data_IF_761395279381
#
_entry.id   IF_761395279381
#
_cell.length_a   1.000
_cell.length_b   1.000
_cell.length_c   1.000
_cell.angle_alpha   90.00
_cell.angle_beta   90.00
_cell.angle_gamma   90.00
#
_symmetry.space_group_name_H-M   'P 1'
#
loop_
_entity.id
_entity.type
_entity.pdbx_description
1 polymer ?
#
# COMPACT_ATOMS: atom_id res chain seq x y z
N UNK A 1 -6.32 -1.58 35.58
CA UNK A 1 -5.89 -0.72 34.65
C UNK A 1 -5.51 0.40 36.13
N UNK A 2 -3.83 0.55 36.54
CA UNK A 2 -3.85 1.77 37.75
C UNK A 2 -4.47 2.96 37.17
N UNK A 3 -5.13 3.49 38.42
CA UNK A 3 -5.39 5.26 37.83
C UNK A 3 -4.16 5.63 37.89
N UNK A 4 -3.47 6.57 36.97
CA UNK A 4 -2.55 7.45 36.85
C UNK A 4 -3.04 8.83 36.71
N UNK A 5 -3.64 9.49 37.92
CA UNK A 5 -4.02 10.55 38.37
C UNK A 5 -3.04 11.27 38.89
N UNK A 6 -1.83 10.83 39.32
CA UNK A 6 -0.83 11.52 39.77
C UNK A 6 -0.39 12.85 38.89
N UNK A 7 -0.82 14.03 40.08
CA UNK A 7 -0.51 15.27 39.33
C UNK A 7 0.71 15.67 39.26
N UNK A 8 1.50 15.82 37.89
CA UNK A 8 2.64 15.88 38.03
C UNK A 8 3.36 16.95 39.31
N UNK A 9 4.54 16.52 39.52
CA UNK A 9 4.93 17.69 40.59
C UNK A 9 5.61 18.85 39.95
N UNK A 10 4.81 19.65 39.68
CA UNK A 10 4.75 21.48 39.83
C UNK A 10 5.65 22.11 40.00
N UNK A 11 7.13 21.95 39.96
CA UNK A 11 8.29 22.74 40.63
C UNK A 11 7.81 24.04 40.33
N UNK A 12 8.42 24.85 41.37
CA UNK A 12 7.75 26.22 41.30
C UNK A 12 9.67 26.80 41.20
N UNK A 13 9.50 27.90 39.91
CA UNK A 13 10.91 28.85 39.78
C UNK A 13 11.57 29.40 41.36
N UNK A 14 12.54 29.54 42.12
CA UNK A 14 12.63 29.86 43.19
C UNK A 14 13.52 31.89 42.84
N UNK A 15 13.28 31.84 41.08
CA UNK A 15 13.73 33.75 41.09
C UNK A 15 12.66 33.85 40.75
N UNK A 16 11.68 33.35 39.82
CA UNK A 16 10.38 34.14 39.43
C UNK A 16 8.98 33.60 39.66
N UNK A 17 8.83 32.84 40.54
CA UNK A 17 7.72 32.14 40.70
C UNK A 17 6.85 31.09 39.98
N UNK A 18 7.96 31.19 38.18
CA UNK A 18 7.14 30.44 37.41
C UNK A 18 7.33 29.32 37.49
N UNK A 19 6.54 28.40 36.33
CA UNK A 19 6.31 26.66 36.31
C UNK A 19 7.91 26.31 35.43
N UNK A 20 8.27 25.68 36.50
CA UNK A 20 9.28 24.75 35.46
C UNK A 20 9.07 23.43 35.27
N UNK A 21 9.26 23.22 33.84
CA UNK A 21 8.98 22.17 32.75
C UNK A 21 10.55 21.27 33.19
N UNK A 22 10.04 20.05 33.02
CA UNK A 22 11.30 19.02 33.70
C UNK A 22 11.69 18.58 31.97
N UNK A 23 12.90 18.32 31.51
CA UNK A 23 13.96 17.35 30.69
C UNK A 23 14.30 16.17 31.04
N UNK A 24 13.44 15.14 31.30
CA UNK A 24 14.69 14.08 32.22
C UNK A 24 15.72 13.13 31.15
N UNK A 25 15.60 13.73 30.12
CA UNK A 25 16.66 12.91 29.04
C UNK A 25 17.67 13.94 29.08
N UNK A 26 17.66 15.41 29.23
CA UNK A 26 18.72 16.81 29.30
C UNK A 26 19.19 16.38 30.73
N UNK A 27 18.37 15.96 31.46
CA UNK A 27 18.99 16.20 33.07
C UNK A 27 18.64 17.37 33.29
N UNK A 28 17.78 18.32 33.06
CA UNK A 28 17.94 19.67 33.00
C UNK A 28 16.32 20.15 33.37
N UNK A 29 15.95 21.05 34.28
CA UNK A 29 14.76 21.91 34.98
C UNK A 29 15.17 23.63 34.33
N UNK A 30 13.92 23.65 33.22
CA UNK A 30 13.88 25.38 32.84
C UNK A 30 12.46 25.91 32.89
N UNK A 31 12.82 26.59 33.63
CA UNK A 31 11.36 28.13 34.50
C UNK A 31 10.69 28.48 32.50
N UNK A 32 9.74 27.94 32.31
CA UNK A 32 9.07 28.59 31.57
C UNK A 32 8.84 30.02 31.10
N UNK A 33 9.25 31.01 32.56
CA UNK A 33 8.74 32.46 32.77
C UNK A 33 10.08 32.74 32.18
N UNK A 34 11.21 32.80 33.19
CA UNK A 34 12.29 33.18 33.23
C UNK A 34 13.70 32.76 32.44
N UNK A 35 13.32 31.65 32.02
CA UNK A 35 14.28 30.53 31.22
C UNK A 35 15.62 29.71 31.99
N UNK A 36 15.51 30.44 33.29
CA UNK A 36 17.21 29.68 33.85
C UNK A 36 16.69 28.22 34.24
N UNK A 37 17.79 27.40 34.11
CA UNK A 37 18.28 26.42 34.11
C UNK A 37 18.54 26.02 35.52
N UNK A 38 17.82 24.93 35.96
CA UNK A 38 18.45 23.66 36.90
C UNK A 38 19.01 21.99 36.87
N UNK A 39 19.88 21.35 37.18
CA UNK A 39 19.99 20.31 37.37
C UNK A 39 18.98 19.90 38.05
N UNK A 40 18.46 18.73 37.15
CA UNK A 40 16.99 18.00 37.93
C UNK A 40 17.49 17.40 38.96
N UNK A 41 18.71 16.96 39.42
CA UNK A 41 19.25 15.67 40.34
C UNK A 41 19.35 17.43 41.56
N UNK A 42 19.26 18.10 41.62
CA UNK A 42 18.89 19.15 42.89
C UNK A 42 17.78 19.53 42.88
N UNK A 43 16.20 18.74 42.16
CA UNK A 43 15.08 19.66 42.14
C UNK A 43 14.07 18.00 42.42
N UNK A 44 15.24 17.04 42.23
CA UNK A 44 14.17 15.39 42.26
C UNK A 44 15.08 15.11 43.20
N UNK A 45 14.26 14.46 44.52
CA UNK A 45 15.21 13.45 45.33
C UNK A 45 15.01 12.23 44.90
N UNK A 46 16.40 11.30 45.33
CA UNK A 46 16.52 10.23 44.56
C UNK A 46 16.35 9.86 42.66
N UNK A 47 16.84 11.03 42.13
CA UNK A 47 16.99 11.01 40.45
C UNK A 47 17.84 10.08 39.96
N UNK A 48 18.45 9.46 41.08
CA UNK A 48 19.75 8.17 40.84
C UNK A 48 19.00 6.85 40.48
N UNK A 49 18.06 6.81 41.04
CA UNK A 49 17.02 5.65 40.63
C UNK A 49 16.65 5.77 39.60
N UNK A 50 16.46 6.78 38.30
CA UNK A 50 16.02 6.63 37.46
C UNK A 50 17.21 6.86 36.39
N UNK A 51 18.25 6.90 36.31
CA UNK A 51 19.44 6.93 36.17
C UNK A 51 19.75 5.95 34.80
N UNK A 52 19.63 4.54 35.19
CA UNK A 52 19.06 3.23 34.19
C UNK A 52 18.18 3.53 33.16
N UNK A 53 16.89 3.94 33.59
CA UNK A 53 15.86 3.96 33.12
C UNK A 53 16.18 5.15 31.63
N UNK A 54 16.20 6.41 32.38
CA UNK A 54 16.76 7.78 31.40
C UNK A 54 17.71 7.19 30.84
N UNK A 55 19.27 6.35 30.69
CA UNK A 55 20.06 5.98 29.73
C UNK A 55 19.26 4.98 28.82
N UNK A 56 18.41 4.25 29.14
CA UNK A 56 17.68 3.30 28.28
C UNK A 56 16.88 3.77 27.29
N UNK A 57 15.54 4.93 27.34
CA UNK A 57 15.33 6.01 26.59
C UNK A 57 15.75 6.89 25.85
N UNK A 58 17.47 7.22 26.26
CA UNK A 58 18.32 8.11 25.17
C UNK A 58 18.61 7.09 24.47
N UNK A 59 19.44 6.27 24.50
CA UNK A 59 19.85 5.08 24.06
C UNK A 59 18.50 4.55 23.00
N UNK A 60 17.32 4.03 23.32
CA UNK A 60 16.04 3.59 22.18
C UNK A 60 16.02 5.16 21.27
N UNK A 61 15.91 6.36 21.92
CA UNK A 61 15.84 7.31 20.60
C UNK A 61 16.97 7.85 19.82
N UNK A 62 18.17 7.97 20.65
CA UNK A 62 19.32 7.51 19.36
C UNK A 62 19.05 6.34 18.35
N UNK A 63 18.89 5.61 18.87
CA UNK A 63 18.37 4.19 17.81
C UNK A 63 17.62 4.83 16.73
N UNK A 64 16.63 5.39 17.02
CA UNK A 64 14.93 5.28 16.43
C UNK A 64 15.95 6.66 15.28
N UNK A 65 16.68 7.62 15.60
CA UNK A 65 16.44 8.79 14.88
C UNK A 65 17.44 8.61 14.41
N UNK A 66 18.58 7.43 13.83
CA UNK A 66 19.45 6.64 13.41
C UNK A 66 18.90 5.66 12.52
N UNK A 67 17.35 5.32 12.52
CA UNK A 67 16.95 3.94 12.26
C UNK A 67 16.43 3.94 10.32
N UNK A 68 17.28 3.60 10.00
CA UNK A 68 17.16 2.81 8.14
C UNK A 68 16.11 1.85 8.14
N UNK A 69 16.45 0.97 9.08
CA UNK A 69 15.55 -0.71 9.18
C UNK A 69 14.33 -0.65 9.83
N UNK A 70 13.52 -1.96 9.24
CA UNK A 70 12.53 -2.21 10.45
C UNK A 70 13.11 -3.42 11.45
N UNK A 71 14.33 -3.30 11.62
CA UNK A 71 15.08 -3.97 12.57
C UNK A 71 15.68 -2.42 13.35
N UNK A 72 16.08 -1.97 13.12
CA UNK A 72 16.53 -0.76 14.06
C UNK A 72 15.27 -0.11 14.87
N UNK A 73 14.01 -0.20 14.11
CA UNK A 73 12.67 0.26 15.03
C UNK A 73 12.15 -0.42 15.84
N UNK A 74 12.57 -1.61 15.54
CA UNK A 74 11.25 -3.23 16.44
C UNK A 74 12.90 -3.04 17.48
N UNK A 75 13.79 -2.72 17.50
CA UNK A 75 14.85 -2.89 18.65
C UNK A 75 14.98 -1.33 19.59
N UNK A 76 14.54 -0.41 18.87
CA UNK A 76 13.57 0.96 19.50
C UNK A 76 12.89 0.57 20.48
N UNK A 77 11.67 0.03 19.62
CA UNK A 77 10.47 0.06 20.20
C UNK A 77 10.79 -0.86 21.85
N UNK A 78 11.65 -1.75 21.57
CA UNK A 78 11.59 -3.26 22.65
C UNK A 78 12.75 -2.02 23.89
N UNK A 79 13.74 -1.25 23.81
CA UNK A 79 14.43 -0.55 24.62
C UNK A 79 13.25 0.24 25.15
N UNK A 80 12.34 1.01 24.48
CA UNK A 80 11.15 1.33 25.02
C UNK A 80 10.33 0.74 25.57
N UNK A 81 10.09 -0.20 25.87
CA UNK A 81 9.49 -1.22 26.68
C UNK A 81 10.02 -1.45 27.96
N UNK A 82 11.13 -2.02 27.23
CA UNK A 82 11.75 -2.37 28.79
C UNK A 82 11.86 -1.34 29.67
N UNK A 83 11.96 0.16 29.37
CA UNK A 83 12.44 1.17 29.81
C UNK A 83 10.65 1.32 30.38
N UNK A 84 10.05 1.30 30.22
CA UNK A 84 8.66 1.42 30.43
C UNK A 84 8.19 0.37 31.86
N UNK A 85 8.67 -0.48 31.58
CA UNK A 85 8.57 -1.90 32.52
C UNK A 85 9.41 -1.63 33.94
N UNK A 86 10.38 -0.83 33.77
CA UNK A 86 11.26 -0.39 34.74
C UNK A 86 10.49 0.70 35.94
N UNK A 87 10.39 1.61 34.59
CA UNK A 87 9.11 2.53 35.25
C UNK A 87 8.26 2.26 35.95
N UNK A 88 7.74 1.09 35.39
CA UNK A 88 6.24 0.41 36.30
C UNK A 88 6.47 0.34 38.15
N UNK A 89 7.74 -0.63 37.98
CA UNK A 89 7.97 -0.48 39.67
C UNK A 89 7.63 0.23 40.31
N UNK A 90 8.18 1.47 39.75
CA UNK A 90 8.31 3.00 41.03
C UNK A 90 7.14 3.22 41.13
N UNK A 91 6.32 3.82 40.59
CA UNK A 91 4.92 3.86 40.72
C UNK A 91 4.94 5.17 41.62
N UNK A 92 5.95 6.56 40.99
CA UNK A 92 5.73 7.59 41.43
C UNK A 92 5.48 8.76 40.21
N UNK A 93 5.20 9.95 40.54
CA UNK A 93 4.97 11.33 39.69
C UNK A 93 6.06 11.17 38.63
N UNK A 94 7.50 10.88 38.79
CA UNK A 94 8.48 11.09 37.89
C UNK A 94 8.34 9.71 37.30
N UNK A 95 8.18 8.73 37.57
CA UNK A 95 7.76 7.51 36.64
C UNK A 95 6.80 7.62 36.00
N UNK A 96 5.49 8.06 35.95
CA UNK A 96 4.80 8.71 35.50
C UNK A 96 4.92 9.31 33.71
N UNK A 97 5.84 10.53 34.46
CA UNK A 97 6.35 11.17 33.33
C UNK A 97 7.36 10.47 32.22
N UNK A 98 8.07 9.72 32.82
CA UNK A 98 9.32 8.75 32.13
C UNK A 98 8.27 8.17 31.32
N UNK A 99 6.97 7.05 31.93
CA UNK A 99 6.15 6.20 31.23
C UNK A 99 5.13 6.77 30.03
N UNK A 100 5.33 7.96 30.61
CA UNK A 100 4.51 9.24 29.23
C UNK A 100 5.70 8.94 27.97
N UNK A 101 7.11 9.44 27.94
CA UNK A 101 7.86 9.41 27.19
C UNK A 101 8.14 8.34 26.56
N UNK A 102 8.04 7.25 27.32
CA UNK A 102 8.28 6.08 26.72
C UNK A 102 6.82 5.40 25.91
N UNK A 103 5.73 5.64 26.41
CA UNK A 103 4.54 5.55 25.44
C UNK A 103 4.67 6.30 24.20
N UNK A 104 5.09 7.23 24.33
CA UNK A 104 5.09 8.14 22.81
C UNK A 104 6.44 7.87 22.03
N UNK A 105 7.64 7.35 22.74
CA UNK A 105 8.56 6.79 21.81
C UNK A 105 8.45 5.40 21.77
N UNK A 106 7.64 4.73 21.57
CA UNK A 106 6.83 3.55 21.00
C UNK A 106 6.09 3.59 19.98
N UNK A 107 4.96 4.65 20.13
CA UNK A 107 4.06 5.09 19.17
C UNK A 107 4.86 5.83 18.19
N UNK A 108 6.17 6.36 17.84
CA UNK A 108 6.86 6.97 17.18
C UNK A 108 7.70 6.11 16.26
N UNK A 109 7.89 5.09 17.38
CA UNK A 109 8.76 4.10 16.37
C UNK A 109 8.16 3.10 15.63
N UNK A 110 6.59 2.58 16.17
CA UNK A 110 5.88 1.78 15.60
C UNK A 110 5.05 2.49 13.97
N UNK A 111 5.33 3.98 14.17
CA UNK A 111 4.82 5.13 12.60
C UNK A 111 6.31 4.75 11.78
N UNK A 112 7.25 5.28 11.89
CA UNK A 112 8.45 5.00 11.66
C UNK A 112 8.64 3.50 10.93
N UNK A 113 8.54 2.42 12.00
CA UNK A 113 8.78 1.42 11.58
C UNK A 113 7.54 0.42 10.40
N UNK A 114 6.64 1.43 10.39
CA UNK A 114 5.09 1.26 9.49
C UNK A 114 5.56 1.73 7.84
N UNK A 115 6.12 3.07 8.26
CA UNK A 115 6.61 4.41 6.59
C UNK A 115 8.09 3.19 6.04
N UNK A 116 8.93 2.67 7.27
CA UNK A 116 9.94 2.22 6.51
C UNK A 116 9.59 0.93 5.82
N UNK A 117 8.92 0.32 6.55
CA UNK A 117 8.44 -1.12 5.70
C UNK A 117 7.04 -0.25 4.44
N UNK A 118 6.50 0.22 4.47
CA UNK A 118 5.61 1.31 2.95
C UNK A 118 6.99 1.58 2.53
N UNK A 119 7.93 2.43 2.42
CA UNK A 119 8.98 2.30 1.76
C UNK A 119 9.69 0.98 0.62
N UNK A 120 10.21 0.14 2.14
CA UNK A 120 10.73 -1.11 1.10
C UNK A 120 9.88 -1.62 0.07
N UNK A 121 8.18 -1.85 0.74
CA UNK A 121 7.52 -2.67 -0.79
C UNK A 121 7.43 -1.52 -2.12
N UNK A 122 7.53 0.01 -1.84
CA UNK A 122 7.39 0.95 -2.88
C UNK A 122 8.96 0.48 -3.91
N UNK A 123 10.45 0.42 -2.63
CA UNK A 123 11.29 -0.22 -3.57
C UNK A 123 11.43 -1.49 -4.31
N UNK A 124 10.73 -2.43 -3.84
CA UNK A 124 10.28 -3.75 -4.14
C UNK A 124 9.16 -4.00 -5.67
N UNK A 125 8.89 -2.99 -5.85
CA UNK A 125 7.62 -2.13 -6.83
C UNK A 125 6.64 -2.92 -6.58
N UNK A 126 5.83 -3.50 -4.92
CA UNK A 126 5.28 -3.93 -4.29
C UNK A 126 4.26 -3.25 -4.25
N UNK A 127 3.18 -2.03 -5.38
CA UNK A 127 2.57 -1.08 -5.06
C UNK A 127 1.33 -1.20 -3.94
N UNK A 128 0.60 -2.61 -4.17
CA UNK A 128 -0.59 -2.59 -3.76
C UNK A 128 -0.07 -3.30 -1.93
N UNK A 129 1.35 -3.29 -1.65
CA UNK A 129 1.57 -3.51 -0.29
C UNK A 129 1.73 -2.13 0.14
N UNK A 130 2.54 -1.45 -0.56
CA UNK A 130 3.09 -0.15 0.14
C UNK A 130 1.40 0.95 0.26
N UNK A 131 0.50 0.74 -0.38
CA UNK A 131 -0.59 1.52 -0.38
C UNK A 131 -1.21 1.23 1.36
N UNK A 132 -1.23 0.21 0.69
CA UNK A 132 -2.08 -0.78 2.11
C UNK A 132 -1.32 -0.81 3.80
N UNK A 133 0.19 -0.23 3.58
CA UNK A 133 0.62 0.14 5.10
C UNK A 133 1.44 1.81 4.86
N UNK A 134 1.15 2.39 4.13
CA UNK A 134 1.60 3.80 4.25
C UNK A 134 -0.16 4.54 4.43
N UNK A 135 -0.78 3.94 3.89
CA UNK A 135 -2.27 4.30 4.16
C UNK A 135 -3.12 4.38 5.92
N UNK A 136 -2.39 3.66 6.91
CA UNK A 136 -1.89 3.69 8.64
C UNK A 136 -1.86 4.53 8.81
N UNK A 137 -0.99 5.98 7.61
CA UNK A 137 0.31 6.81 8.68
C UNK A 137 -0.58 7.98 7.37
N UNK A 138 -1.38 8.32 7.97
CA UNK A 138 -2.03 9.78 6.85
C UNK A 138 -1.27 11.02 7.28
N UNK A 139 -0.63 11.55 6.47
CA UNK A 139 0.19 12.58 6.98
C UNK A 139 1.53 12.39 7.69
N UNK A 140 1.89 11.58 7.47
CA UNK A 140 3.67 11.20 8.12
C UNK A 140 4.25 10.96 6.97
N UNK A 141 5.28 12.24 7.08
CA UNK A 141 6.48 12.75 6.53
C UNK A 141 5.91 13.13 4.83
N UNK A 142 6.50 11.95 3.78
CA UNK A 142 5.81 11.84 2.62
C UNK A 142 4.81 10.42 2.20
N UNK A 143 4.47 9.94 2.97
CA UNK A 143 3.55 8.57 3.19
C UNK A 143 2.59 9.27 1.69
N UNK A 144 2.10 10.67 1.79
CA UNK A 144 0.44 10.62 0.97
C UNK A 144 1.13 10.72 -1.29
N UNK A 145 2.55 11.38 -0.79
CA UNK A 145 2.96 11.49 -1.72
C UNK A 145 3.43 10.12 -2.46
N UNK A 146 4.48 9.12 -2.04
CA UNK A 146 4.12 7.55 -2.14
C UNK A 146 2.99 6.72 -2.88
N UNK A 147 1.74 7.07 -1.74
CA UNK A 147 0.98 6.23 -2.28
C UNK A 147 0.13 6.60 -3.38
N UNK A 148 0.08 8.16 -3.80
CA UNK A 148 -0.17 8.93 -5.04
C UNK A 148 0.88 8.38 -6.40
N UNK A 149 2.01 8.39 -5.84
CA UNK A 149 2.62 7.44 -6.95
C UNK A 149 2.60 5.75 -6.70
N UNK A 150 2.18 5.42 -6.20
CA UNK A 150 2.25 4.04 -6.27
C UNK A 150 0.50 3.60 -6.81
N UNK A 151 -0.47 4.29 -6.83
CA UNK A 151 -1.36 4.53 -7.14
C UNK A 151 -1.33 4.58 -9.34
N UNK A 152 -0.50 5.63 -9.37
CA UNK A 152 -0.09 5.53 -10.56
C UNK A 152 0.64 4.23 -11.15
N UNK A 153 1.53 4.24 -10.84
CA UNK A 153 2.18 2.95 -11.36
C UNK A 153 0.85 1.61 -11.48
N UNK A 154 0.39 1.27 -10.19
CA UNK A 154 -0.74 0.34 -10.57
C UNK A 154 -1.52 0.23 -11.54
N UNK A 155 -1.98 1.59 -11.80
CA UNK A 155 -2.87 1.75 -13.52
C UNK A 155 -2.13 1.53 -14.34
N UNK A 156 -0.64 2.08 -14.34
CA UNK A 156 -0.01 1.73 -15.26
C UNK A 156 0.32 0.42 -15.64
N UNK A 157 0.80 0.16 -14.97
CA UNK A 157 0.65 -1.70 -14.53
C UNK A 157 -0.67 -2.51 -15.10
N UNK A 158 -1.75 -1.86 -14.84
CA UNK A 158 -2.56 -2.60 -14.95
C UNK A 158 -2.84 -2.19 -16.83
N UNK A 159 -2.49 -1.19 -17.01
CA UNK A 159 -2.83 -0.99 -18.81
C UNK A 159 -1.96 -1.47 -19.43
N UNK A 160 -0.69 -2.05 -18.94
CA UNK A 160 0.12 -2.68 -20.12
C UNK A 160 -0.32 -4.61 -19.63
N UNK A 161 -1.08 -4.23 -18.93
CA UNK A 161 -1.38 -6.17 -18.69
C UNK A 161 -2.92 -6.67 -19.69
N UNK A 162 -3.46 -4.97 -20.08
CA UNK A 162 -5.22 -5.65 -20.77
C UNK A 162 -4.84 -6.05 -22.06
N UNK A 163 -3.75 -5.49 -22.96
CA UNK A 163 -3.49 -6.26 -24.43
C UNK A 163 -3.08 -7.78 -24.48
N UNK A 164 -2.49 -7.94 -23.14
CA UNK A 164 -2.21 -9.59 -23.12
C UNK A 164 -3.30 -10.74 -22.31
N UNK A 165 -3.99 -9.78 -21.71
CA UNK A 165 -5.68 -10.42 -21.60
C UNK A 165 -6.74 -10.39 -22.08
N UNK A 166 -6.29 -9.40 -23.32
CA UNK A 166 -7.38 -9.49 -24.44
C UNK A 166 -6.77 -10.56 -25.14
N UNK A 167 -5.60 -10.82 -25.67
CA UNK A 167 -5.02 -12.27 -26.33
C UNK A 167 -5.23 -13.33 -25.64
N UNK A 168 -5.35 -13.48 -24.70
CA UNK A 168 -5.59 -14.98 -23.79
C UNK A 168 -7.03 -15.21 -23.84
N UNK A 169 -7.34 -14.35 -23.42
CA UNK A 169 -8.83 -14.84 -23.35
C UNK A 169 -9.81 -14.69 -24.42
N UNK A 170 -9.08 -13.97 -26.22
CA UNK A 170 -10.14 -14.59 -26.96
C UNK A 170 -9.35 -15.37 -28.15
N UNK A 171 -8.03 -14.84 -28.63
CA UNK A 171 -7.08 -15.53 -29.63
C UNK A 171 -7.33 -16.89 -29.36
N UNK A 172 -6.52 -17.34 -27.89
CA UNK A 172 -6.38 -18.83 -27.30
C UNK A 172 -7.74 -19.31 -27.78
N UNK A 173 -8.89 -19.06 -26.69
CA UNK A 173 -9.98 -19.63 -27.62
C UNK A 173 -10.79 -19.70 -28.69
N UNK A 174 -10.58 -18.84 -29.70
CA UNK A 174 -10.74 -18.52 -30.67
C UNK A 174 -10.20 -19.94 -31.73
N UNK A 175 -8.68 -20.05 -31.21
CA UNK A 175 -7.52 -20.99 -32.25
C UNK A 175 -8.24 -22.30 -31.31
N UNK A 176 -8.61 -22.78 -30.52
CA UNK A 176 -9.15 -23.97 -30.09
C UNK A 176 -10.34 -24.55 -30.54
N UNK A 177 -11.11 -23.49 -30.45
CA UNK A 177 -12.57 -23.84 -31.47
C UNK A 177 -12.49 -24.50 -33.40
N UNK A 178 -11.97 -23.21 -33.65
CA UNK A 178 -11.06 -23.86 -34.65
C UNK A 178 -10.39 -25.16 -35.04
N UNK A 179 -9.72 -25.39 -34.03
CA UNK A 179 -9.24 -26.60 -34.07
C UNK A 179 -10.25 -27.79 -33.68
N UNK A 180 -10.96 -27.70 -32.89
CA UNK A 180 -12.13 -28.41 -32.54
C UNK A 180 -12.99 -28.78 -33.98
N UNK A 181 -13.19 -27.76 -34.35
CA UNK A 181 -13.95 -28.08 -35.82
C UNK A 181 -13.44 -28.81 -36.93
N UNK A 182 -11.90 -28.60 -36.97
CA UNK A 182 -10.96 -29.09 -38.26
C UNK A 182 -10.87 -30.15 -38.13
N UNK A 183 -10.32 -30.69 -36.71
CA UNK A 183 -9.66 -31.97 -36.17
C UNK A 183 -10.51 -32.85 -35.73
N UNK A 184 -11.67 -32.22 -34.48
CA UNK A 184 -12.99 -33.26 -34.22
C UNK A 184 -13.91 -33.16 -35.17
N UNK A 185 -14.08 -33.11 -36.18
CA UNK A 185 -15.20 -32.84 -36.99
C UNK A 185 -16.69 -31.74 -36.35
N UNK A 186 -16.81 -31.43 -35.15
CA UNK A 186 -17.59 -30.55 -33.95
C UNK A 186 -18.59 -29.86 -35.01
N UNK A 187 -19.97 -30.08 -35.25
CA UNK A 187 -20.98 -29.28 -35.61
C UNK A 187 -20.75 -27.78 -34.98
N UNK A 188 -20.74 -26.50 -35.83
CA UNK A 188 -20.29 -25.34 -35.71
C UNK A 188 -21.56 -25.08 -34.24
N UNK A 189 -22.94 -25.33 -34.52
CA UNK A 189 -23.67 -25.41 -33.04
C UNK A 189 -22.87 -25.17 -31.59
N UNK A 190 -22.33 -26.28 -31.96
CA UNK A 190 -21.75 -26.72 -30.39
C UNK A 190 -20.42 -26.27 -30.19
N UNK A 191 -19.72 -25.68 -30.87
CA UNK A 191 -18.19 -25.05 -31.14
C UNK A 191 -18.49 -23.49 -30.61
N UNK A 192 -19.37 -22.98 -31.19
CA UNK A 192 -19.64 -21.48 -30.54
C UNK A 192 -19.89 -21.27 -29.18
N UNK A 193 -20.80 -22.35 -28.09
CA UNK A 193 -21.13 -22.15 -27.16
C UNK A 193 -19.55 -22.55 -25.74
N UNK A 194 -18.89 -23.39 -26.76
CA UNK A 194 -17.61 -23.77 -25.85
C UNK A 194 -16.62 -22.35 -25.88
N UNK A 195 -16.22 -21.83 -27.31
CA UNK A 195 -15.78 -20.65 -27.23
C UNK A 195 -16.12 -19.42 -26.24
N UNK A 196 -17.87 -19.24 -26.00
CA UNK A 196 -18.25 -17.74 -25.31
C UNK A 196 -17.86 -18.45 -23.90
N UNK A 197 -18.04 -19.83 -23.43
CA UNK A 197 -17.30 -20.32 -21.82
C UNK A 197 -15.99 -20.30 -21.82
N UNK A 198 -15.80 -20.79 -22.62
CA UNK A 198 -14.00 -20.70 -22.68
C UNK A 198 -13.04 -18.89 -22.52
N UNK A 199 -13.91 -18.38 -23.70
CA UNK A 199 -13.20 -16.85 -23.52
C UNK A 199 -13.82 -16.46 -22.29
N UNK A 200 -15.07 -16.24 -21.66
CA UNK A 200 -15.63 -15.83 -20.22
C UNK A 200 -14.60 -16.25 -19.42
N UNK A 201 -14.56 -17.70 -19.10
CA UNK A 201 -13.60 -18.41 -18.09
C UNK A 201 -12.09 -17.83 -18.06
N UNK A 202 -11.60 -17.84 -19.00
CA UNK A 202 -10.37 -17.39 -19.13
C UNK A 202 -10.26 -15.89 -18.64
N UNK A 203 -11.55 -14.68 -19.57
CA UNK A 203 -11.72 -13.97 -19.43
C UNK A 203 -11.63 -13.49 -17.63
N UNK A 204 -12.78 -13.72 -17.20
CA UNK A 204 -12.92 -14.24 -15.61
C UNK A 204 -11.69 -14.64 -14.41
N UNK A 205 -10.66 -15.16 -14.96
CA UNK A 205 -9.12 -15.81 -14.03
C UNK A 205 -8.56 -14.66 -14.22
N UNK A 206 -8.13 -14.23 -15.38
CA UNK A 206 -6.93 -13.06 -16.05
C UNK A 206 -7.70 -11.87 -14.79
N UNK A 207 -8.84 -11.30 -15.06
CA UNK A 207 -9.32 -10.15 -14.68
C UNK A 207 -9.75 -10.37 -12.78
N UNK A 208 -9.24 -11.00 -12.41
CA UNK A 208 -9.13 -11.65 -10.90
C UNK A 208 -9.70 -9.85 -10.12
N UNK A 209 -8.73 -8.86 -10.40
CA UNK A 209 -8.83 -7.88 -9.87
C UNK A 209 -9.81 -6.66 -9.90
N UNK A 210 -11.32 -7.42 -10.72
CA UNK A 210 -12.75 -6.79 -10.60
C UNK A 210 -12.72 -5.23 -11.43
N UNK A 211 -13.34 -5.61 -12.40
CA UNK A 211 -14.92 -4.27 -13.24
C UNK A 211 -14.74 -5.58 -13.88
N UNK A 212 -16.24 -5.82 -14.09
CA UNK A 212 -17.09 -6.38 -14.80
C UNK A 212 -17.58 -5.69 -15.99
N UNK A 213 -17.19 -4.52 -15.84
CA UNK A 213 -17.78 -3.49 -16.95
C UNK A 213 -16.88 -3.59 -18.31
N UNK A 214 -15.33 -4.13 -17.91
CA UNK A 214 -14.95 -4.18 -19.10
C UNK A 214 -15.09 -5.38 -20.02
N UNK A 215 -15.29 -6.18 -19.30
CA UNK A 215 -15.44 -7.42 -20.06
C UNK A 215 -17.16 -7.85 -20.75
N UNK A 216 -17.92 -6.77 -20.40
CA UNK A 216 -19.24 -6.63 -21.02
C UNK A 216 -18.65 -6.09 -22.03
N UNK A 217 -18.16 -4.76 -22.15
CA UNK A 217 -17.77 -4.22 -23.34
C UNK A 217 -17.13 -4.47 -24.21
N UNK A 218 -15.95 -5.81 -24.15
CA UNK A 218 -14.94 -6.29 -24.47
C UNK A 218 -16.24 -7.73 -25.52
N UNK A 219 -16.71 -8.52 -24.86
CA UNK A 219 -17.95 -8.97 -25.18
C UNK A 219 -19.24 -8.17 -26.51
N UNK A 220 -19.82 -7.37 -25.50
CA UNK A 220 -20.44 -6.77 -26.42
C UNK A 220 -19.72 -6.03 -28.06
N UNK A 221 -18.33 -5.56 -27.67
CA UNK A 221 -17.92 -5.35 -29.17
C UNK A 221 -17.43 -6.34 -30.20
N UNK A 222 -17.55 -7.56 -29.62
CA UNK A 222 -16.63 -8.51 -30.41
C UNK A 222 -18.22 -9.58 -30.68
N UNK A 223 -19.41 -10.12 -30.20
CA UNK A 223 -20.19 -9.70 -30.23
C UNK A 223 -21.42 -9.05 -31.42
N UNK A 224 -21.04 -7.37 -31.43
CA UNK A 224 -21.46 -6.19 -31.89
C UNK A 224 -20.86 -6.32 -33.22
N UNK A 225 -19.69 -6.10 -33.64
CA UNK A 225 -18.68 -5.61 -34.56
C UNK A 225 -18.80 -6.71 -36.30
N UNK A 226 -18.67 -8.08 -35.30
CA UNK A 226 -18.76 -8.73 -36.72
C UNK A 226 -19.92 -8.85 -37.38
N UNK A 227 -20.90 -8.72 -35.84
CA UNK A 227 -22.49 -9.11 -37.00
C UNK A 227 -22.89 -7.66 -37.64
N UNK A 228 -22.57 -6.47 -37.45
CA UNK A 228 -22.34 -5.12 -37.75
C UNK A 228 -21.78 -5.84 -39.63
N UNK A 229 -20.25 -5.99 -39.53
CA UNK A 229 -19.70 -6.12 -40.78
C UNK A 229 -20.57 -7.09 -41.33
N UNK A 230 -21.00 -8.22 -41.14
CA UNK A 230 -21.86 -9.25 -41.75
C UNK A 230 -22.38 -8.83 -42.31
N UNK A 231 -23.71 -7.75 -41.34
CA UNK A 231 -24.65 -7.30 -42.58
C UNK A 231 -24.42 -6.54 -43.47
N UNK A 232 -23.68 -5.80 -43.56
CA UNK A 232 -22.72 -4.48 -44.16
C UNK A 232 -22.61 -5.24 -45.53
N UNK A 233 -21.60 -6.21 -45.70
CA UNK A 233 -21.22 -7.42 -46.54
C UNK A 233 -22.06 -7.83 -47.40
N UNK A 234 -23.14 -8.70 -46.46
CA UNK A 234 -24.18 -9.52 -47.50
C UNK A 234 -25.35 -8.55 -47.79
N UNK A 235 -25.77 -7.73 -46.89
CA UNK A 235 -26.77 -7.17 -47.14
C UNK A 235 -26.66 -5.99 -48.63
N UNK A 236 -25.86 -5.10 -48.09
CA UNK A 236 -25.51 -4.06 -48.80
C UNK A 236 -24.68 -3.83 -50.10
N UNK A 237 -23.15 -4.73 -49.54
CA UNK A 237 -22.47 -4.88 -50.96
C UNK A 237 -22.75 -6.76 -51.72
N UNK A 238 -23.61 -7.28 -51.33
CA UNK A 238 -24.50 -8.87 -52.44
C UNK A 238 -23.01 -10.04 -52.08
N UNK A 239 -21.84 -9.75 -51.08
CA UNK A 239 -21.13 -11.10 -50.91
C UNK A 239 -21.69 -12.05 -50.19
N UNK A 240 -21.22 -13.20 -50.78
CA UNK A 240 -21.85 -14.12 -50.32
C UNK A 240 -21.64 -14.55 -48.92
N UNK A 241 -22.80 -15.08 -48.52
CA UNK A 241 -22.89 -15.46 -47.04
C UNK A 241 -21.58 -16.07 -46.31
N UNK A 242 -20.86 -16.91 -47.29
CA UNK A 242 -19.50 -17.96 -46.04
C UNK A 242 -18.47 -16.63 -46.49
N UNK A 243 -17.90 -16.26 -47.80
CA UNK A 243 -17.13 -14.71 -47.41
C UNK A 243 -17.71 -13.87 -46.47
N UNK A 244 -18.41 -13.44 -46.71
CA UNK A 244 -19.16 -12.06 -45.52
C UNK A 244 -18.91 -12.48 -44.07
N UNK A 245 -19.12 -14.21 -43.69
CA UNK A 245 -18.82 -14.34 -42.50
C UNK A 245 -17.40 -14.54 -42.01
N UNK A 246 -16.68 -15.16 -43.12
CA UNK A 246 -15.21 -15.05 -42.86
C UNK A 246 -14.64 -13.81 -42.44
N UNK A 247 -14.72 -12.76 -43.44
CA UNK A 247 -14.18 -11.37 -43.81
C UNK A 247 -14.85 -10.60 -42.37
N UNK A 248 -16.13 -10.77 -41.82
CA UNK A 248 -16.60 -10.46 -40.73
C UNK A 248 -15.43 -10.65 -39.39
N UNK A 249 -15.58 -11.64 -39.06
CA UNK A 249 -15.03 -12.65 -38.19
C UNK A 249 -12.95 -11.98 -37.98
N UNK A 250 -12.51 -12.10 -39.19
CA UNK A 250 -11.46 -11.91 -39.66
C UNK A 250 -10.69 -10.29 -39.46
N UNK A 251 -11.74 -10.04 -40.10
CA UNK A 251 -11.18 -8.45 -39.82
C UNK A 251 -11.19 -7.66 -38.62
N UNK A 252 -12.08 -7.67 -37.62
CA UNK A 252 -11.40 -6.86 -36.53
C UNK A 252 -10.68 -7.65 -35.36
N UNK A 253 -10.12 -9.15 -36.25
CA UNK A 253 -9.04 -9.74 -35.68
C UNK A 253 -7.95 -9.18 -35.77
N UNK A 254 -7.59 -9.20 -37.11
CA UNK A 254 -6.50 -8.61 -37.40
C UNK A 254 -5.97 -7.33 -37.36
N UNK A 255 -7.62 -6.27 -37.21
CA UNK A 255 -7.11 -4.65 -36.75
C UNK A 255 -6.84 -4.87 -35.28
N UNK A 256 -7.24 -5.40 -34.34
CA UNK A 256 -6.91 -5.70 -33.04
C UNK A 256 -5.82 -6.01 -32.94
N UNK A 257 -5.22 -7.21 -33.49
CA UNK A 257 -3.28 -7.27 -33.69
C UNK A 257 -2.85 -6.30 -34.44
N UNK A 258 -3.50 -5.74 -35.05
CA UNK A 258 -2.04 -4.53 -35.75
C UNK A 258 -2.12 -3.62 -35.11
N UNK A 259 -3.31 -2.93 -34.44
CA UNK A 259 -3.52 -2.01 -32.92
C UNK A 259 -2.22 -2.52 -32.28
N UNK A 260 -2.78 -3.59 -31.58
CA UNK A 260 -1.65 -4.01 -30.46
C UNK A 260 -0.36 -3.92 -30.58
N UNK A 261 0.11 -4.45 -31.73
CA UNK A 261 1.58 -4.31 -32.05
C UNK A 261 1.74 -2.90 -32.50
N UNK A 262 1.27 -1.98 -32.48
CA UNK A 262 1.62 -0.64 -32.87
C UNK A 262 1.75 -0.14 -31.45
N UNK A 263 0.54 0.25 -30.77
CA UNK A 263 1.01 0.02 -29.36
C UNK A 263 2.17 -0.23 -28.29
N UNK A 264 2.91 -1.31 -28.86
CA UNK A 264 3.62 -1.81 -28.55
C UNK A 264 5.13 -1.45 -29.00
N UNK A 265 4.86 -1.09 -30.70
CA UNK A 265 6.24 -0.03 -30.89
C UNK A 265 6.20 1.36 -30.62
N UNK A 266 5.23 2.22 -30.11
CA UNK A 266 5.35 3.32 -29.64
C UNK A 266 5.62 4.03 -28.44
N UNK A 267 6.01 2.42 -27.33
CA UNK A 267 6.31 2.54 -25.94
C UNK A 267 7.74 2.30 -25.64
#
# INVERSE_FOLDING_TARGET
MPDTTVAPTSLRCKVCGGDIVNDYLAGVCVCANCGNKWSIADLIPDYSKYSRIISGINKASETLSAATTVAATNEAKLLYKTASSECGKIGDAVSADLLKLCNEGQAKAADLGTYIRGKDYFNKASYDSCVRELSKLPGYKDSDELIRQCKLKIEEERRRQIPWAVVFSLILPAILAIFLKEKAGMPIGAVIPIFLVCSAGLGYVLYRGGIPSIIIKIISFLCATPLIIFMVLAYVFHVGVVPSAIIAIALPVVSFVLFAMLTEKNN
#
